data_IF_800169193679
#
_entry.id   IF_800169193679
#
_cell.length_a   1.000
_cell.length_b   1.000
_cell.length_c   1.000
_cell.angle_alpha   90.00
_cell.angle_beta   90.00
_cell.angle_gamma   90.00
#
_symmetry.space_group_name_H-M   'P 1'
#
loop_
_entity.id
_entity.type
_entity.pdbx_description
1 polymer ?
#
# COMPACT_ATOMS: atom_id res chain seq x y z
N UNK A 1 5.10 -15.44 26.54
CA UNK A 1 5.52 -17.14 25.94
C UNK A 1 5.93 -16.76 24.53
N UNK A 2 6.88 -16.58 24.14
CA UNK A 2 7.27 -16.53 22.81
C UNK A 2 7.33 -17.66 21.56
N UNK A 3 6.47 -16.92 20.75
CA UNK A 3 6.01 -17.84 19.58
C UNK A 3 6.99 -18.54 19.04
N UNK A 4 8.20 -17.52 18.56
CA UNK A 4 9.43 -18.17 17.98
C UNK A 4 10.33 -18.36 19.48
N UNK A 5 10.63 -19.75 19.39
CA UNK A 5 12.00 -19.61 21.16
C UNK A 5 13.09 -19.64 20.67
N UNK A 6 13.87 -19.92 19.68
CA UNK A 6 15.19 -19.78 18.92
C UNK A 6 15.77 -18.33 18.53
N UNK A 7 14.89 -17.48 19.01
CA UNK A 7 15.62 -15.78 18.66
C UNK A 7 16.56 -15.50 19.26
N UNK A 8 17.15 -14.41 18.90
CA UNK A 8 18.23 -13.70 19.42
C UNK A 8 17.98 -12.30 19.10
N UNK A 9 16.81 -10.88 19.46
CA UNK A 9 16.72 -10.28 18.84
C UNK A 9 17.28 -8.70 19.49
N UNK A 10 17.54 -8.09 18.58
CA UNK A 10 18.06 -6.73 19.37
C UNK A 10 18.21 -5.91 18.73
N UNK A 11 18.34 -4.38 19.61
CA UNK A 11 18.38 -2.94 18.18
C UNK A 11 18.98 -1.77 18.96
N UNK A 12 19.98 -0.87 18.30
CA UNK A 12 20.33 -0.10 19.32
C UNK A 12 20.35 1.44 18.54
N UNK A 13 20.89 2.05 18.51
CA UNK A 13 21.33 3.42 18.18
C UNK A 13 22.88 2.86 17.74
N UNK A 14 23.22 3.48 16.10
CA UNK A 14 24.05 3.13 15.81
C UNK A 14 25.04 4.35 15.07
N UNK A 15 24.31 5.43 14.92
CA UNK A 15 24.79 6.84 14.89
C UNK A 15 24.25 7.82 15.34
N UNK A 16 24.48 8.93 15.52
CA UNK A 16 23.40 10.35 14.89
C UNK A 16 24.43 11.30 14.43
N UNK A 17 23.88 11.91 13.37
CA UNK A 17 24.67 13.01 12.81
C UNK A 17 23.83 14.43 13.06
N UNK A 18 24.18 15.75 12.50
CA UNK A 18 23.28 16.69 12.74
C UNK A 18 22.15 16.78 12.43
N UNK A 19 22.03 15.91 11.37
CA UNK A 19 20.06 15.46 10.28
C UNK A 19 19.82 14.61 10.86
N UNK A 20 20.81 13.39 11.09
CA UNK A 20 19.68 12.05 10.96
C UNK A 20 19.87 11.27 12.31
N UNK A 21 19.36 10.45 12.51
CA UNK A 21 19.70 9.20 13.56
C UNK A 21 19.87 8.06 12.37
N UNK A 22 20.84 7.20 13.07
CA UNK A 22 20.70 5.85 12.49
C UNK A 22 20.56 4.69 13.35
N UNK A 23 19.65 3.65 13.12
CA UNK A 23 19.20 2.86 14.11
C UNK A 23 19.04 1.36 13.62
N UNK A 24 19.97 0.34 14.37
CA UNK A 24 19.92 -1.28 13.89
C UNK A 24 19.19 -1.61 14.38
N UNK A 25 18.70 -2.61 13.62
CA UNK A 25 17.90 -4.13 14.41
C UNK A 25 18.71 -5.16 13.73
N UNK A 26 19.05 -5.85 14.87
CA UNK A 26 19.57 -7.84 14.63
C UNK A 26 18.50 -8.49 14.73
N UNK A 27 18.16 -9.56 14.37
CA UNK A 27 17.45 -10.80 14.28
C UNK A 27 18.22 -12.06 14.02
N UNK A 28 18.35 -12.97 14.77
CA UNK A 28 19.39 -13.91 14.37
C UNK A 28 18.15 -15.55 15.08
N UNK A 29 17.98 -16.11 14.20
CA UNK A 29 17.27 -17.39 14.53
C UNK A 29 18.37 -18.80 14.70
N UNK A 30 18.78 -19.40 15.50
CA UNK A 30 19.68 -19.88 16.68
C UNK A 30 19.29 -21.62 15.47
N UNK A 31 18.01 -21.54 15.51
CA UNK A 31 18.05 -23.17 14.68
C UNK A 31 18.08 -23.16 13.64
N UNK A 32 17.57 -22.12 12.09
CA UNK A 32 18.02 -22.06 11.44
C UNK A 32 19.72 -21.93 10.91
N UNK A 33 20.08 -20.94 12.44
CA UNK A 33 21.47 -20.94 11.97
C UNK A 33 21.37 -19.23 10.81
N UNK A 34 19.94 -18.43 10.57
CA UNK A 34 20.10 -16.99 9.81
C UNK A 34 20.07 -15.86 10.69
N UNK A 35 21.20 -15.10 10.32
CA UNK A 35 21.36 -13.88 10.84
C UNK A 35 20.89 -12.44 10.03
N UNK A 36 20.04 -12.20 10.39
CA UNK A 36 19.41 -10.37 9.89
C UNK A 36 19.71 -9.69 10.55
N UNK A 37 20.71 -8.69 9.94
CA UNK A 37 20.87 -7.39 10.27
C UNK A 37 20.07 -6.05 9.58
N UNK A 38 19.41 -5.11 9.57
CA UNK A 38 18.81 -4.08 9.44
C UNK A 38 19.11 -2.20 9.96
N UNK A 39 19.56 -1.63 8.98
CA UNK A 39 19.63 -0.32 9.51
C UNK A 39 18.22 0.46 9.21
N UNK A 40 17.94 1.42 10.01
CA UNK A 40 16.86 2.54 9.54
C UNK A 40 17.73 3.97 9.61
N UNK A 41 17.62 4.87 8.71
CA UNK A 41 17.52 6.28 8.93
C UNK A 41 16.58 7.07 9.34
N UNK A 42 16.68 7.94 10.12
CA UNK A 42 15.32 8.71 10.45
C UNK A 42 15.97 10.40 10.67
N UNK A 43 14.94 11.48 9.62
CA UNK A 43 15.67 12.47 10.06
C UNK A 43 14.60 13.39 11.11
N UNK A 44 16.12 14.19 11.75
CA UNK A 44 16.11 14.94 13.29
C UNK A 44 15.93 15.80 12.86
N UNK A 45 15.12 16.52 12.32
CA UNK A 45 15.32 18.02 11.37
C UNK A 45 13.69 18.24 11.03
N UNK A 46 13.64 19.80 11.10
CA UNK A 46 12.13 20.27 11.02
C UNK A 46 11.96 20.38 9.07
N UNK A 47 10.79 21.06 9.47
CA UNK A 47 11.15 21.32 7.80
C UNK A 47 12.05 22.46 7.35
N UNK A 48 12.35 23.43 7.90
CA UNK A 48 12.97 24.53 8.38
C UNK A 48 14.69 23.76 8.71
N UNK A 49 15.02 22.87 8.54
CA UNK A 49 16.13 22.14 8.77
C UNK A 49 17.08 22.54 9.84
N UNK A 50 16.05 23.13 11.21
CA UNK A 50 16.74 22.82 12.24
C UNK A 50 16.56 21.64 13.29
N UNK A 51 17.48 21.34 13.92
CA UNK A 51 17.67 20.06 14.28
C UNK A 51 16.62 20.42 15.56
N UNK A 52 16.12 18.91 15.98
CA UNK A 52 15.38 18.91 16.94
C UNK A 52 15.69 18.62 18.32
N UNK A 53 14.95 19.26 19.42
CA UNK A 53 15.18 19.28 20.97
C UNK A 53 15.59 17.73 21.06
N UNK A 54 16.33 17.68 22.52
CA UNK A 54 17.13 16.41 23.03
C UNK A 54 15.71 15.04 22.96
N UNK A 55 14.85 15.37 23.99
CA UNK A 55 13.30 14.92 24.14
C UNK A 55 13.26 14.54 22.98
N UNK A 56 12.81 15.30 21.51
CA UNK A 56 12.31 14.69 20.56
C UNK A 56 13.04 14.15 19.76
N UNK A 57 14.82 13.71 19.87
CA UNK A 57 15.45 13.11 19.24
C UNK A 57 15.43 12.34 19.76
N UNK A 58 15.50 11.89 21.14
CA UNK A 58 14.49 10.31 22.13
C UNK A 58 13.71 9.64 21.10
N UNK A 59 12.42 10.52 20.90
CA UNK A 59 11.19 9.70 20.86
C UNK A 59 11.69 9.00 19.05
N UNK A 60 12.16 10.22 18.25
CA UNK A 60 12.81 9.92 17.13
C UNK A 60 13.38 8.34 17.08
N UNK A 61 14.40 8.37 18.05
CA UNK A 61 15.05 7.37 18.22
C UNK A 61 14.81 6.10 18.40
N UNK A 62 13.57 6.31 19.74
CA UNK A 62 12.53 4.53 19.78
C UNK A 62 12.03 4.02 18.45
N UNK A 63 11.05 5.45 17.98
CA UNK A 63 11.09 4.90 16.48
C UNK A 63 11.47 4.24 15.60
N UNK A 64 12.78 5.25 15.86
CA UNK A 64 13.72 4.15 14.36
C UNK A 64 14.17 3.02 14.94
N UNK A 65 14.59 2.95 15.93
CA UNK A 65 14.93 1.25 16.81
C UNK A 65 14.20 0.16 16.59
N UNK A 66 12.78 0.73 16.95
CA UNK A 66 11.81 0.01 16.62
C UNK A 66 11.19 -0.59 15.44
N UNK A 67 11.23 0.12 14.61
CA UNK A 67 11.28 -0.03 12.89
C UNK A 67 12.49 -0.49 12.39
N UNK A 68 13.67 -0.39 12.82
CA UNK A 68 14.61 -1.63 12.45
C UNK A 68 14.67 -2.94 13.01
N UNK A 69 14.05 -2.91 14.22
CA UNK A 69 14.02 -4.23 15.29
C UNK A 69 12.72 -4.94 14.10
N UNK A 70 11.69 -4.43 13.93
CA UNK A 70 10.36 -5.25 13.39
C UNK A 70 11.06 -5.42 11.61
N UNK A 71 11.95 -4.65 11.40
CA UNK A 71 12.40 -4.61 9.97
C UNK A 71 13.59 -5.89 9.62
N UNK A 72 13.75 -6.37 10.93
CA UNK A 72 14.89 -7.48 11.03
C UNK A 72 14.14 -8.68 11.28
N UNK A 73 13.38 -8.83 11.92
CA UNK A 73 12.23 -10.00 12.38
C UNK A 73 11.51 -10.27 11.62
N UNK A 74 11.03 -9.47 10.80
CA UNK A 74 10.41 -9.89 9.65
C UNK A 74 10.90 -10.03 7.99
N UNK A 75 12.05 -10.02 8.19
CA UNK A 75 13.22 -10.70 7.65
C UNK A 75 13.62 -12.24 7.94
N UNK A 76 13.46 -12.78 8.99
CA UNK A 76 13.93 -14.04 9.04
C UNK A 76 12.44 -14.73 9.59
N UNK A 77 11.49 -14.50 9.64
CA UNK A 77 10.08 -14.99 9.88
C UNK A 77 9.76 -14.95 8.77
N UNK A 78 9.23 -15.95 8.31
CA UNK A 78 8.39 -15.76 6.63
C UNK A 78 7.12 -15.21 6.73
N UNK A 79 6.97 -14.42 5.77
CA UNK A 79 5.82 -13.68 5.78
C UNK A 79 4.28 -14.67 5.55
N UNK A 80 4.81 -16.16 4.81
CA UNK A 80 3.48 -16.38 5.33
C UNK A 80 2.24 -16.85 5.84
N UNK A 81 3.55 -17.31 7.03
CA UNK A 81 3.17 -17.33 8.66
C UNK A 81 2.95 -16.42 9.40
N UNK A 82 3.19 -14.60 9.36
CA UNK A 82 2.47 -13.41 9.72
C UNK A 82 1.31 -13.04 9.12
N UNK A 83 1.42 -13.43 8.14
CA UNK A 83 0.35 -12.94 6.97
C UNK A 83 -0.79 -13.29 7.50
N UNK A 84 -1.38 -14.54 7.76
CA UNK A 84 -2.63 -15.68 8.44
C UNK A 84 -2.86 -14.73 9.75
N UNK A 85 -1.95 -14.52 10.61
CA UNK A 85 -2.33 -13.97 12.21
C UNK A 85 -2.42 -12.21 11.37
N UNK A 86 -1.75 -11.57 10.54
CA UNK A 86 -2.38 -10.51 10.46
C UNK A 86 -3.62 -10.02 9.53
N UNK A 87 -3.93 -11.19 8.64
CA UNK A 87 -5.52 -11.03 8.04
C UNK A 87 -6.33 -11.37 9.02
N UNK A 88 -6.30 -12.59 10.22
CA UNK A 88 -7.10 -12.38 11.12
C UNK A 88 -7.40 -11.31 12.28
N UNK A 89 -6.18 -10.68 12.79
CA UNK A 89 -6.12 -9.53 13.34
C UNK A 89 -6.93 -8.02 12.63
N UNK A 90 -6.64 -8.45 11.32
CA UNK A 90 -7.69 -7.21 10.64
C UNK A 90 -8.96 -7.33 10.22
N UNK A 91 -9.46 -9.12 10.42
CA UNK A 91 -10.44 -8.99 10.02
C UNK A 91 -11.61 -8.59 11.71
N UNK A 92 -10.76 -9.43 12.77
CA UNK A 92 -11.22 -9.07 14.14
C UNK A 92 -11.41 -7.31 14.20
N UNK A 93 -10.45 -6.62 14.00
CA UNK A 93 -10.68 -5.33 14.01
C UNK A 93 -11.63 -4.28 13.12
N UNK A 94 -12.20 -5.13 12.14
CA UNK A 94 -13.42 -4.53 11.70
C UNK A 94 -14.53 -4.78 11.86
N UNK A 95 -14.64 -5.83 13.02
CA UNK A 95 -16.00 -6.15 13.66
C UNK A 95 -16.69 -7.64 12.56
N UNK A 96 -17.19 -8.36 13.14
CA UNK A 96 -17.98 -9.55 12.60
C UNK A 96 -19.32 -8.98 12.01
N UNK A 97 -19.65 -9.05 10.85
CA UNK A 97 -20.90 -8.79 10.22
C UNK A 97 -21.24 -7.26 9.77
N UNK A 98 -22.34 -7.63 8.99
CA UNK A 98 -23.16 -6.11 8.38
C UNK A 98 -21.99 -5.22 7.16
N UNK A 99 -23.00 -4.77 6.48
CA UNK A 99 -22.72 -4.16 5.25
C UNK A 99 -21.70 -2.88 5.09
N UNK A 100 -20.56 -2.74 4.46
CA UNK A 100 -19.85 -1.52 4.33
C UNK A 100 -20.99 -0.48 4.80
N UNK A 101 -21.57 -0.38 3.69
CA UNK A 101 -22.72 1.02 4.50
C UNK A 101 -23.21 1.29 5.92
N UNK A 102 -23.69 0.11 6.18
CA UNK A 102 -23.88 0.14 8.14
C UNK A 102 -22.92 0.18 8.72
N UNK A 103 -21.52 -0.36 8.42
CA UNK A 103 -20.19 0.34 9.14
C UNK A 103 -19.45 1.43 9.41
N UNK A 104 -19.83 2.07 7.84
CA UNK A 104 -19.42 3.78 7.86
C UNK A 104 -20.36 4.37 8.67
N UNK A 105 -22.22 4.28 8.78
CA UNK A 105 -22.67 4.70 9.36
C UNK A 105 -22.71 4.80 11.13
N UNK A 106 -22.38 3.70 11.13
CA UNK A 106 -21.93 2.96 12.81
C UNK A 106 -20.74 4.01 13.28
N UNK A 107 -19.80 4.04 12.52
CA UNK A 107 -18.53 4.88 12.99
C UNK A 107 -18.54 6.23 12.65
N UNK A 108 -19.79 6.79 12.23
CA UNK A 108 -19.77 8.28 12.08
C UNK A 108 -20.98 8.84 12.72
N UNK A 109 -21.77 7.75 13.41
CA UNK A 109 -22.90 7.83 14.58
C UNK A 109 -21.90 8.32 15.88
N UNK A 110 -20.55 6.72 16.25
CA UNK A 110 -20.24 7.89 17.56
C UNK A 110 -19.57 8.94 17.49
N UNK A 111 -18.80 9.45 16.27
CA UNK A 111 -18.11 10.69 16.42
C UNK A 111 -19.24 11.73 16.52
N UNK A 112 -20.45 11.75 15.80
CA UNK A 112 -21.61 12.34 15.78
C UNK A 112 -21.71 12.68 17.17
N UNK A 113 -22.16 11.51 18.49
CA UNK A 113 -22.38 11.57 19.52
C UNK A 113 -21.42 12.31 20.28
N UNK A 114 -20.01 12.26 19.76
CA UNK A 114 -19.24 13.19 20.78
C UNK A 114 -19.16 14.63 19.53
N UNK A 115 -19.88 15.14 19.25
CA UNK A 115 -20.24 16.58 18.49
C UNK A 115 -18.96 17.08 17.32
N UNK A 116 -18.39 15.80 16.83
CA UNK A 116 -17.00 15.95 16.10
C UNK A 116 -18.17 15.83 14.64
N UNK A 117 -17.28 17.14 13.60
CA UNK A 117 -18.65 17.29 12.43
C UNK A 117 -18.16 16.51 11.61
N UNK A 118 -18.58 15.43 10.17
CA UNK A 118 -18.66 14.72 9.30
C UNK A 118 -17.02 15.02 8.54
N UNK A 119 -17.19 16.06 8.13
CA UNK A 119 -16.01 16.64 7.29
C UNK A 119 -14.95 16.78 8.17
N UNK A 120 -14.77 16.85 9.48
CA UNK A 120 -13.47 17.21 9.87
C UNK A 120 -12.93 15.75 9.88
N UNK A 121 -13.69 14.27 10.19
CA UNK A 121 -13.57 13.12 10.20
C UNK A 121 -12.89 12.87 8.70
N UNK A 122 -13.41 13.24 7.76
CA UNK A 122 -13.28 13.17 6.31
C UNK A 122 -11.75 13.95 5.95
N UNK A 123 -11.55 15.03 6.71
CA UNK A 123 -10.36 15.62 6.61
C UNK A 123 -9.12 14.38 7.30
N UNK A 124 -9.31 14.26 8.34
CA UNK A 124 -8.50 13.56 9.35
C UNK A 124 -8.47 12.40 8.57
N UNK A 125 -8.97 11.29 7.51
CA UNK A 125 -9.30 10.25 6.78
C UNK A 125 -8.62 10.18 5.53
N UNK A 126 -8.30 11.90 5.36
CA UNK A 126 -7.95 12.00 3.63
C UNK A 126 -9.18 11.83 2.59
N UNK A 127 -10.48 11.73 2.83
CA UNK A 127 -11.06 11.00 1.75
C UNK A 127 -12.10 12.49 1.95
N UNK A 128 -12.80 12.27 0.27
CA UNK A 128 -13.87 13.37 0.10
C UNK A 128 -15.08 13.60 0.28
N UNK A 129 -15.80 12.05 0.75
CA UNK A 129 -17.11 11.74 1.47
C UNK A 129 -16.77 10.67 2.09
N UNK A 130 -18.40 10.26 2.01
CA UNK A 130 -18.20 8.67 2.59
C UNK A 130 -18.23 7.53 2.22
N UNK A 131 -18.28 7.22 1.03
CA UNK A 131 -18.31 6.82 -0.20
C UNK A 131 -16.99 5.98 -0.36
N UNK A 132 -15.48 6.95 -0.21
CA UNK A 132 -14.67 6.67 -0.14
C UNK A 132 -14.09 5.66 1.09
N UNK A 133 -14.57 5.77 1.92
CA UNK A 133 -14.14 5.25 3.31
C UNK A 133 -14.13 3.51 3.24
N UNK A 134 -13.31 3.29 2.74
CA UNK A 134 -12.70 1.65 2.53
C UNK A 134 -12.48 1.43 3.56
N UNK A 135 -12.30 -0.19 4.18
CA UNK A 135 -12.08 -0.93 5.05
C UNK A 135 -10.69 -0.14 6.00
N UNK A 136 -9.81 0.06 5.02
CA UNK A 136 -8.56 0.59 5.95
C UNK A 136 -9.09 2.08 6.72
N UNK A 137 -9.68 3.10 6.40
CA UNK A 137 -10.45 3.75 6.97
C UNK A 137 -11.22 3.37 8.15
N UNK A 138 -12.36 2.49 7.90
CA UNK A 138 -12.86 1.90 9.00
C UNK A 138 -11.91 1.53 10.19
N UNK A 139 -10.89 0.81 10.18
CA UNK A 139 -9.58 0.41 11.10
C UNK A 139 -9.03 1.59 11.66
N UNK A 140 -8.69 2.51 10.79
CA UNK A 140 -8.18 3.61 11.32
C UNK A 140 -8.92 4.45 12.50
N UNK A 141 -10.58 4.44 11.84
CA UNK A 141 -12.07 5.35 12.70
C UNK A 141 -11.15 4.44 14.03
N UNK A 142 -11.85 2.78 13.63
CA UNK A 142 -12.05 2.16 15.66
C UNK A 142 -10.67 1.99 15.91
N UNK A 143 -9.33 2.49 15.71
CA UNK A 143 -7.94 2.63 16.23
C UNK A 143 -8.14 4.20 16.75
N UNK A 144 -8.48 5.17 16.43
CA UNK A 144 -9.23 6.46 16.78
C UNK A 144 -9.81 6.49 18.51
N UNK A 145 -10.90 5.73 18.04
CA UNK A 145 -12.44 5.53 19.18
C UNK A 145 -11.71 4.93 20.01
N UNK A 146 -10.55 4.08 19.91
CA UNK A 146 -10.40 2.85 21.58
C UNK A 146 -9.58 3.79 21.79
N UNK A 147 -8.84 4.74 20.91
CA UNK A 147 -7.07 5.87 22.06
C UNK A 147 -8.12 6.81 22.52
N UNK A 148 -9.69 6.93 22.27
CA UNK A 148 -10.53 8.28 22.92
C UNK A 148 -10.66 7.43 23.74
N UNK A 149 -11.17 6.03 24.03
CA UNK A 149 -11.79 5.57 25.08
C UNK A 149 -10.86 5.40 26.61
N UNK A 150 -9.88 4.69 25.71
CA UNK A 150 -8.69 4.52 26.81
C UNK A 150 -7.89 5.87 27.41
N UNK A 151 -8.25 6.87 26.81
CA UNK A 151 -7.86 8.22 27.48
C UNK A 151 -6.22 8.25 27.20
N UNK A 152 -5.81 7.29 26.18
CA UNK A 152 -4.51 7.87 25.20
C UNK A 152 -4.44 9.23 24.06
N UNK A 153 -6.11 9.25 23.94
CA UNK A 153 -5.89 10.94 23.16
C UNK A 153 -7.23 11.39 23.24
N UNK A 154 -7.08 12.52 22.85
CA UNK A 154 -8.84 13.65 23.23
C UNK A 154 -9.53 14.08 21.41
N UNK A 155 -10.46 13.93 21.87
CA UNK A 155 -11.26 13.87 20.17
C UNK A 155 -10.71 15.55 19.49
N UNK A 156 -10.55 16.30 20.50
CA UNK A 156 -9.78 17.67 20.61
C UNK A 156 -8.58 17.67 19.86
N UNK A 157 -7.68 16.61 20.03
CA UNK A 157 -6.26 16.50 19.53
C UNK A 157 -6.51 15.84 18.33
N UNK A 158 -7.22 15.03 18.20
CA UNK A 158 -7.58 14.04 16.70
C UNK A 158 -7.55 14.73 15.90
N UNK A 159 -8.90 15.57 16.31
CA UNK A 159 -9.73 16.39 15.42
C UNK A 159 -9.83 17.85 15.11
N UNK A 160 -8.82 18.31 15.91
CA UNK A 160 -8.19 19.61 15.48
C UNK A 160 -7.89 20.03 14.18
N UNK A 161 -8.49 21.37 14.28
CA UNK A 161 -7.96 22.15 12.74
C UNK A 161 -6.28 22.20 12.83
N UNK A 162 -5.57 22.00 12.12
CA UNK A 162 -4.08 21.95 11.96
C UNK A 162 -3.14 23.08 12.47
N UNK A 163 -3.14 22.92 13.61
CA UNK A 163 -2.16 23.74 13.86
C UNK A 163 -0.72 22.96 13.49
N UNK A 164 0.52 23.64 12.83
CA UNK A 164 1.57 23.28 12.00
C UNK A 164 1.86 21.96 12.80
N UNK A 165 1.57 20.48 12.64
CA UNK A 165 3.17 19.60 12.76
C UNK A 165 1.94 17.94 12.18
N UNK A 166 2.57 18.41 10.69
CA UNK A 166 2.53 16.99 10.20
C UNK A 166 3.44 15.85 10.42
N UNK A 167 2.53 14.69 11.02
CA UNK A 167 2.51 13.53 11.59
C UNK A 167 1.13 12.48 11.14
N UNK A 168 1.21 12.40 10.40
CA UNK A 168 0.67 11.31 10.34
C UNK A 168 0.98 10.02 10.53
N UNK A 169 0.74 8.74 11.51
CA UNK A 169 1.08 7.69 11.68
C UNK A 169 1.18 6.71 10.81
N UNK A 170 2.92 7.14 10.30
CA UNK A 170 3.16 6.03 9.00
C UNK A 170 3.46 4.78 8.89
N UNK A 171 3.06 4.11 10.66
CA UNK A 171 3.74 3.36 10.85
C UNK A 171 2.50 1.66 10.51
N UNK A 172 1.13 2.56 10.04
CA UNK A 172 0.18 0.92 9.89
C UNK A 172 0.63 0.55 8.61
N UNK A 173 0.71 1.69 7.51
CA UNK A 173 1.37 1.68 6.05
C UNK A 173 2.30 1.10 5.93
N UNK A 174 3.59 1.33 6.45
CA UNK A 174 4.69 0.60 6.66
C UNK A 174 4.54 -0.54 7.26
N UNK A 175 3.40 -0.94 7.74
CA UNK A 175 3.54 -1.86 8.15
C UNK A 175 2.70 -3.13 6.89
N UNK A 176 1.80 -2.60 6.22
CA UNK A 176 0.95 -3.42 4.81
C UNK A 176 2.36 -3.37 3.84
N UNK A 177 3.27 -2.39 3.55
CA UNK A 177 3.85 -1.99 2.63
C UNK A 177 5.10 -3.31 2.96
N UNK A 178 5.79 -3.69 4.04
CA UNK A 178 6.70 -4.63 4.25
C UNK A 178 5.88 -6.09 4.34
N UNK A 179 4.34 -6.05 4.58
CA UNK A 179 4.35 -7.63 4.20
C UNK A 179 3.82 -7.96 2.53
N UNK A 180 3.45 -7.02 2.46
CA UNK A 180 3.11 -7.21 0.81
C UNK A 180 4.36 -6.99 -0.16
N UNK A 181 5.37 -7.12 0.21
CA UNK A 181 6.67 -7.54 -1.03
C UNK A 181 7.40 -8.84 -1.25
N UNK A 182 7.14 -9.42 -2.04
CA UNK A 182 7.16 -10.89 -2.40
C UNK A 182 9.05 -10.93 -1.99
N UNK A 183 9.32 -12.08 -1.60
CA UNK A 183 10.83 -12.03 -0.77
C UNK A 183 11.99 -12.52 -1.83
N UNK A 184 11.99 -11.88 -3.12
CA UNK A 184 13.02 -11.99 -3.93
C UNK A 184 13.81 -10.54 -4.16
N UNK A 185 14.92 -10.50 -3.30
CA UNK A 185 15.99 -9.50 -3.84
C UNK A 185 17.57 -10.12 -3.28
N UNK A 186 18.13 -10.30 -3.97
CA UNK A 186 19.18 -10.34 -4.10
C UNK A 186 20.49 -9.16 -3.44
N UNK A 187 21.04 -9.35 -2.07
CA UNK A 187 22.26 -8.23 -1.59
C UNK A 187 22.84 -7.66 -2.60
N UNK A 188 22.46 -6.45 -2.67
CA UNK A 188 23.28 -5.59 -3.19
C UNK A 188 24.31 -4.73 -2.67
N UNK A 189 25.58 -5.81 -2.68
CA UNK A 189 26.78 -4.87 -1.53
C UNK A 189 27.10 -3.73 -2.28
N UNK A 190 27.99 -2.93 -1.54
CA UNK A 190 29.11 -1.71 -1.95
C UNK A 190 28.31 -0.81 -2.83
N UNK A 191 29.12 0.45 -2.24
CA UNK A 191 29.12 1.50 -2.99
C UNK A 191 28.85 3.00 -2.44
N UNK A 192 29.54 3.34 -1.44
CA UNK A 192 29.79 4.81 -1.36
C UNK A 192 31.18 5.26 -1.83
N UNK A 193 31.71 6.38 -2.01
CA UNK A 193 31.35 8.04 -1.92
C UNK A 193 30.89 8.81 -3.03
N UNK A 194 30.12 9.80 -2.74
CA UNK A 194 29.64 11.15 -3.40
C UNK A 194 30.94 11.67 -4.04
N UNK A 195 30.69 12.33 -5.09
CA UNK A 195 31.17 13.24 -6.00
C UNK A 195 30.81 14.69 -5.28
N UNK A 196 31.94 16.06 -5.22
CA UNK A 196 31.48 17.04 -4.84
C UNK A 196 30.91 17.84 -6.27
N UNK A 197 30.47 18.84 -6.01
CA UNK A 197 29.97 19.91 -6.32
C UNK A 197 30.81 21.31 -7.35
N UNK A 198 30.28 21.31 -8.42
CA UNK A 198 30.45 22.42 -9.30
C UNK A 198 29.66 22.82 -10.17
N UNK A 199 28.85 24.06 -10.04
CA UNK A 199 28.18 24.41 -10.29
C UNK A 199 28.98 25.95 -10.99
N UNK A 200 28.22 26.93 -12.43
CA UNK A 200 27.50 26.37 -13.86
C UNK A 200 27.82 27.44 -14.46
N UNK A 201 27.88 27.01 -16.21
CA UNK A 201 28.14 28.37 -16.97
C UNK A 201 26.69 27.74 -18.24
N UNK A 202 26.00 28.61 -18.70
CA UNK A 202 25.57 29.48 -19.68
C UNK A 202 24.93 28.60 -20.50
N UNK A 203 23.80 29.08 -20.79
CA UNK A 203 22.98 28.50 -21.92
C UNK A 203 23.24 28.69 -23.70
N UNK A 204 22.62 28.29 -24.77
CA UNK A 204 21.38 28.79 -25.80
C UNK A 204 20.41 28.38 -25.59
N UNK A 205 19.28 29.37 -26.32
CA UNK A 205 17.85 29.83 -26.86
C UNK A 205 17.66 28.51 -28.18
N UNK A 206 16.56 27.94 -27.63
CA UNK A 206 15.92 27.16 -28.41
C UNK A 206 15.54 27.67 -29.86
N UNK A 207 15.19 27.32 -30.85
CA UNK A 207 13.17 26.77 -30.88
C UNK A 207 12.16 26.13 -31.44
N UNK A 208 11.08 25.74 -31.40
CA UNK A 208 10.51 25.28 -31.98
C UNK A 208 9.70 24.25 -31.19
N UNK A 209 8.59 24.13 -30.93
CA UNK A 209 7.32 23.06 -30.99
C UNK A 209 7.23 22.60 -32.32
N UNK A 210 6.01 21.50 -32.54
CA UNK A 210 4.93 22.01 -33.10
C UNK A 210 4.23 20.19 -31.91
N UNK A 211 2.86 20.25 -31.86
CA UNK A 211 1.76 19.39 -31.77
C UNK A 211 1.57 18.36 -30.97
N UNK A 212 0.65 18.20 -30.14
CA UNK A 212 -0.75 17.40 -29.95
C UNK A 212 0.17 16.01 -29.56
N UNK A 213 0.39 15.81 -28.59
CA UNK A 213 1.15 14.18 -28.07
C UNK A 213 -0.03 13.36 -28.17
N UNK A 214 -0.55 12.05 -28.78
CA UNK A 214 -1.54 11.12 -28.73
C UNK A 214 -1.64 11.00 -26.87
N UNK A 215 -2.71 10.79 -26.35
CA UNK A 215 -3.17 10.39 -25.22
C UNK A 215 -1.72 9.04 -24.53
N UNK A 216 -1.00 9.16 -23.98
CA UNK A 216 -0.09 8.34 -22.78
C UNK A 216 -1.33 6.96 -22.67
N UNK A 217 -0.91 5.87 -23.53
CA UNK A 217 -1.72 4.21 -23.28
C UNK A 217 -0.82 3.84 -22.00
N UNK A 218 -2.09 3.02 -21.28
CA UNK A 218 -1.87 2.69 -20.12
C UNK A 218 -0.99 1.55 -20.30
N UNK A 219 0.25 1.17 -19.68
CA UNK A 219 0.85 -0.15 -19.83
C UNK A 219 0.03 -1.25 -20.20
N UNK A 220 0.72 -2.33 -21.14
CA UNK A 220 -0.18 -3.01 -21.48
C UNK A 220 -0.45 -4.21 -20.37
N UNK A 221 -0.04 -4.53 -19.41
CA UNK A 221 -0.98 -4.84 -17.82
C UNK A 221 -1.75 -4.46 -17.34
N UNK A 222 -1.85 -2.95 -17.56
CA UNK A 222 -2.87 -2.46 -16.98
C UNK A 222 -4.38 -2.38 -17.97
N UNK A 223 -4.10 -2.65 -19.26
CA UNK A 223 -4.92 -2.78 -20.84
C UNK A 223 -5.70 -4.14 -20.13
N UNK A 224 -4.82 -5.25 -20.06
CA UNK A 224 -5.05 -6.58 -19.54
C UNK A 224 -5.86 -6.53 -18.81
N UNK A 225 -5.83 -5.86 -17.25
CA UNK A 225 -6.35 -6.45 -16.36
C UNK A 225 -7.63 -5.64 -16.15
N UNK A 226 -7.54 -4.40 -16.91
CA UNK A 226 -9.72 -4.20 -17.25
C UNK A 226 -10.09 -4.39 -18.50
N UNK A 227 -9.83 -5.43 -19.17
CA UNK A 227 -10.32 -5.98 -20.30
C UNK A 227 -10.75 -7.38 -19.19
N UNK A 228 -10.27 -7.94 -18.65
CA UNK A 228 -10.31 -9.15 -18.18
C UNK A 228 -11.76 -8.76 -17.37
N UNK A 229 -11.36 -7.49 -16.48
CA UNK A 229 -12.55 -7.03 -15.54
C UNK A 229 -13.98 -7.11 -16.28
N UNK A 230 -14.26 -6.48 -17.37
CA UNK A 230 -14.81 -6.10 -18.15
C UNK A 230 -15.60 -7.28 -18.69
N UNK A 231 -14.74 -8.41 -19.53
CA UNK A 231 -15.02 -10.10 -19.48
C UNK A 231 -15.59 -10.61 -18.64
N UNK A 232 -15.03 -10.21 -17.41
CA UNK A 232 -15.21 -11.09 -15.81
C UNK A 232 -17.32 -10.40 -16.34
N UNK A 233 -17.54 -9.08 -15.86
CA UNK A 233 -18.73 -8.42 -16.06
C UNK A 233 -19.80 -9.13 -16.68
N UNK A 234 -19.71 -9.31 -18.04
CA UNK A 234 -20.46 -9.88 -18.76
C UNK A 234 -20.29 -11.25 -18.99
N UNK A 235 -18.80 -12.00 -18.71
CA UNK A 235 -19.54 -13.24 -18.97
C UNK A 235 -19.82 -14.24 -17.24
N UNK A 236 -20.39 -13.63 -16.50
CA UNK A 236 -20.64 -13.51 -15.00
C UNK A 236 -19.12 -14.54 -14.10
N UNK A 237 -19.52 -14.52 -12.80
CA UNK A 237 -18.24 -15.19 -11.94
C UNK A 237 -17.84 -16.52 -12.28
N UNK A 238 -19.05 -17.47 -12.22
CA UNK A 238 -18.88 -18.71 -12.47
C UNK A 238 -18.06 -18.79 -13.98
N UNK A 239 -18.39 -18.54 -15.15
CA UNK A 239 -17.62 -19.14 -16.44
C UNK A 239 -16.51 -18.47 -16.41
N UNK A 240 -16.67 -17.11 -16.30
CA UNK A 240 -14.92 -16.24 -15.55
C UNK A 240 -13.60 -17.19 -15.34
N UNK A 241 -14.46 -17.78 -13.82
CA UNK A 241 -13.23 -18.74 -13.67
C UNK A 241 -13.00 -19.92 -14.15
N UNK A 242 -14.50 -20.40 -14.60
CA UNK A 242 -14.39 -21.74 -15.28
C UNK A 242 -13.20 -21.22 -16.41
N UNK A 243 -13.02 -20.59 -16.88
CA UNK A 243 -12.02 -20.53 -18.11
C UNK A 243 -10.44 -20.52 -17.51
N UNK A 244 -10.77 -19.33 -16.87
CA UNK A 244 -9.17 -19.24 -16.08
C UNK A 244 -8.50 -20.40 -15.54
N UNK A 245 -9.83 -21.33 -14.74
CA UNK A 245 -8.75 -22.87 -14.11
C UNK A 245 -8.45 -23.44 -15.53
N UNK A 246 -8.90 -23.86 -16.80
CA UNK A 246 -8.20 -24.35 -18.07
C UNK A 246 -6.95 -23.75 -18.36
N UNK A 247 -6.77 -22.32 -17.61
CA UNK A 247 -4.84 -21.81 -18.13
C UNK A 247 -4.32 -21.87 -16.71
N UNK A 248 -4.79 -23.11 -15.77
CA UNK A 248 -4.42 -23.34 -14.45
C UNK A 248 -4.06 -22.42 -13.66
N UNK A 249 -4.75 -20.31 -13.91
CA UNK A 249 -4.92 -19.73 -13.30
C UNK A 249 -6.47 -19.84 -12.11
N UNK A 250 -5.64 -18.96 -10.79
CA UNK A 250 -6.66 -18.66 -10.15
C UNK A 250 -7.21 -17.24 -10.19
N UNK A 251 -6.49 -16.20 -10.80
CA UNK A 251 -6.85 -15.13 -11.15
C UNK A 251 -6.22 -14.47 -12.49
N UNK A 252 -6.30 -13.98 -13.19
CA UNK A 252 -5.58 -12.78 -14.17
C UNK A 252 -4.49 -12.32 -13.58
N UNK A 253 -4.63 -12.04 -12.11
CA UNK A 253 -3.31 -10.91 -11.55
C UNK A 253 -2.17 -12.31 -11.80
N UNK A 254 -2.44 -13.84 -11.74
CA UNK A 254 -1.40 -14.21 -11.64
C UNK A 254 -0.19 -15.05 -12.82
N UNK A 255 -1.27 -14.25 -14.01
CA UNK A 255 -0.42 -14.37 -14.99
C UNK A 255 1.34 -13.41 -15.44
N UNK A 256 2.30 -13.78 -15.94
CA UNK A 256 3.37 -12.97 -15.63
C UNK A 256 3.45 -11.46 -16.20
N UNK A 257 3.74 -10.49 -15.92
CA UNK A 257 3.64 -9.33 -16.40
C UNK A 257 4.18 -8.98 -17.72
N UNK A 258 5.21 -9.98 -18.10
CA UNK A 258 5.97 -10.14 -19.62
C UNK A 258 5.40 -10.96 -20.36
N UNK A 259 4.90 -11.88 -19.67
CA UNK A 259 3.90 -13.13 -20.63
C UNK A 259 2.91 -12.70 -21.73
N UNK A 260 3.10 -11.69 -22.46
CA UNK A 260 1.92 -10.83 -23.73
C UNK A 260 1.44 -12.02 -24.41
N UNK A 261 1.65 -13.07 -24.75
CA UNK A 261 1.09 -14.23 -25.18
C UNK A 261 0.30 -15.28 -24.38
N UNK A 262 0.63 -15.19 -23.28
CA UNK A 262 -0.51 -15.99 -21.72
C UNK A 262 -1.67 -15.13 -22.12
N UNK A 263 -1.80 -13.41 -21.54
CA UNK A 263 -2.64 -12.53 -21.34
C UNK A 263 -3.46 -12.22 -23.04
N UNK A 264 -3.19 -12.70 -24.11
CA UNK A 264 -3.48 -12.68 -25.29
C UNK A 264 -4.34 -13.68 -25.41
N UNK A 265 -3.95 -14.97 -25.03
CA UNK A 265 -4.48 -16.45 -25.14
C UNK A 265 -6.13 -16.48 -24.42
N UNK A 266 -5.82 -15.79 -22.93
CA UNK A 266 -6.60 -15.66 -21.88
C UNK A 266 -7.83 -14.65 -22.36
N UNK A 267 -7.61 -13.88 -22.88
CA UNK A 267 -8.46 -12.57 -23.62
C UNK A 267 -9.45 -13.26 -24.42
N UNK A 268 -8.89 -13.97 -25.85
CA UNK A 268 -9.44 -14.41 -26.58
C UNK A 268 -10.57 -15.50 -26.25
N UNK A 269 -10.03 -16.28 -25.11
CA UNK A 269 -10.60 -18.14 -24.79
C UNK A 269 -12.33 -17.20 -24.10
N UNK A 270 -11.93 -16.16 -22.84
CA UNK A 270 -12.86 -15.34 -22.42
C UNK A 270 -13.96 -14.65 -23.48
N UNK A 271 -13.40 -14.10 -24.62
CA UNK A 271 -13.91 -13.67 -26.00
C UNK A 271 -14.76 -14.20 -26.51
N UNK A 272 -14.26 -15.85 -26.56
CA UNK A 272 -15.08 -16.58 -27.44
C UNK A 272 -15.85 -17.12 -26.68
N UNK A 273 -16.14 -17.37 -25.49
CA UNK A 273 -16.80 -17.69 -24.45
C UNK A 273 -17.87 -16.63 -24.32
N UNK A 274 -17.84 -15.42 -23.89
CA UNK A 274 -18.78 -14.16 -24.48
C UNK A 274 -19.55 -13.72 -25.49
N UNK A 275 -19.20 -14.38 -26.55
CA UNK A 275 -19.40 -14.25 -28.22
C UNK A 275 -20.16 -15.61 -28.13
N UNK A 276 -20.01 -17.18 -28.00
CA UNK A 276 -20.80 -18.14 -27.32
C UNK A 276 -22.60 -18.23 -26.38
N UNK A 277 -22.63 -16.44 -25.82
CA UNK A 277 -23.56 -16.38 -24.79
C UNK A 277 -24.80 -15.16 -25.90
N UNK A 278 -24.74 -15.06 -27.29
CA UNK A 278 -25.45 -14.12 -28.01
C UNK A 278 -27.04 -14.90 -28.75
N UNK A 279 -27.92 -14.54 -27.35
CA UNK A 279 -29.42 -13.78 -28.19
C UNK A 279 -30.37 -13.25 -27.26
N UNK A 280 -31.13 -12.25 -27.27
CA UNK A 280 -30.95 -11.34 -27.27
C UNK A 280 -31.51 -10.87 -25.45
N UNK A 281 -30.96 -9.79 -24.70
CA UNK A 281 -31.92 -8.78 -23.98
C UNK A 281 -31.70 -7.20 -24.30
N UNK A 282 -32.66 -6.61 -24.59
CA UNK A 282 -32.66 -5.33 -24.23
C UNK A 282 -31.95 -4.50 -23.93
N UNK A 283 -32.11 -3.01 -24.46
CA UNK A 283 -31.43 -1.45 -24.47
C UNK A 283 -31.06 -0.87 -23.07
N UNK A 284 -30.72 -0.56 -22.63
CA UNK A 284 -30.64 0.08 -21.58
C UNK A 284 -28.90 1.00 -21.09
N UNK A 285 -27.90 0.74 -22.14
CA UNK A 285 -27.68 2.82 -22.65
C UNK A 285 -26.42 3.14 -21.54
N UNK A 286 -25.69 3.76 -22.03
CA UNK A 286 -25.25 4.02 -23.46
C UNK A 286 -23.41 4.04 -23.95
N UNK A 287 -23.22 3.42 -25.02
CA UNK A 287 -22.06 3.11 -25.82
C UNK A 287 -20.86 3.82 -25.60
N UNK A 288 -19.91 2.71 -25.07
CA UNK A 288 -18.45 2.67 -25.46
C UNK A 288 -18.28 1.12 -26.03
N UNK A 289 -18.72 1.09 -27.17
CA UNK A 289 -18.25 -0.33 -27.92
C UNK A 289 -16.65 -0.02 -28.41
N UNK A 290 -15.75 -0.10 -27.03
CA UNK A 290 -14.43 -0.55 -27.62
C UNK A 290 -14.03 -1.63 -28.75
N UNK A 291 -13.96 -1.56 -29.72
CA UNK A 291 -14.12 -2.25 -30.77
C UNK A 291 -12.27 -3.37 -30.39
N UNK A 292 -12.43 -4.55 -30.89
CA UNK A 292 -11.84 -5.96 -30.61
C UNK A 292 -10.66 -5.70 -30.89
N UNK A 293 -9.69 -4.24 -31.21
CA UNK A 293 -8.34 -4.15 -31.92
C UNK A 293 -7.31 -3.74 -30.91
N UNK A 294 -7.60 -3.09 -29.23
CA UNK A 294 -6.52 -2.61 -28.63
C UNK A 294 -5.60 -3.55 -28.20
N UNK A 295 -5.36 -4.95 -28.78
CA UNK A 295 -4.15 -5.93 -28.38
C UNK A 295 -3.54 -6.12 -29.77
N UNK A 296 -4.02 -5.96 -30.61
CA UNK A 296 -3.57 -6.03 -32.08
C UNK A 296 -3.01 -4.34 -32.70
N UNK A 297 -1.66 -4.13 -31.93
CA UNK A 297 -0.65 -3.22 -33.31
C UNK A 297 0.63 -2.87 -32.49
N UNK A 298 2.02 -3.21 -32.42
CA UNK A 298 2.85 -2.87 -32.41
C UNK A 298 3.78 -3.84 -31.47
N UNK A 299 4.34 -4.71 -31.72
CA UNK A 299 5.52 -5.05 -31.16
C UNK A 299 6.47 -3.78 -31.54
#
# INVERSE_FOLDING_TARGET
>A
AYAWGNLRVDSDIVGEDKTHITAMGTCFDLEKNVAIRVRVRRRITDRQGRRYKDDMIGVTGNAAISIALRNAVFKVIPAALVRRVYLGARNASLGQGGTMAQKRAKAMAWFAKLGIAEQDVFRVLGVRGLDDIGEDHLIALRGMVNAIQDGDTTAEQVFAPPKESGESSQNAKDLDAALSQPATSKPKAAGQPEAEQEEPAEAPEGPAEPDAAPKRQAPAWQRFLRRCSTLKATLGEERYYMVLADFQVTHANQIARDDLGGMRALVEALETKTRDQGEPVDDGGPGQTDHTDDLTLAL
#
